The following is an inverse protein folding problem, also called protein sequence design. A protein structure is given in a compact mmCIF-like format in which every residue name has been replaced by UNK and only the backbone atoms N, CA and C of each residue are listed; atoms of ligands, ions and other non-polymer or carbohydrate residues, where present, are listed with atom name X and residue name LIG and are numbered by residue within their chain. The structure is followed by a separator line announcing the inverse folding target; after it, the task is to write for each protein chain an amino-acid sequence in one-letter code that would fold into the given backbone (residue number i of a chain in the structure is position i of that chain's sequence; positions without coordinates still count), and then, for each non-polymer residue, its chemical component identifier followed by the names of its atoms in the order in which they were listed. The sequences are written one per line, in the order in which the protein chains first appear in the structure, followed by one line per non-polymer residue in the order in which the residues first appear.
data_IF_777855107150
#
_entry.id   IF_777855107150
#
_cell.length_a   1.000
_cell.length_b   1.000
_cell.length_c   1.000
_cell.angle_alpha   90.00
_cell.angle_beta   90.00
_cell.angle_gamma   90.00
#
_symmetry.space_group_name_H-M   'P 1'
#
loop_
_entity.id
_entity.type
_entity.pdbx_description
1 polymer ?
#
# COMPACT_ATOMS: atom_id res chain seq x y z
N UNK A 1 -8.82 16.52 -8.42
CA UNK A 1 -7.61 15.70 -8.26
C UNK A 1 -6.67 15.17 -9.40
N UNK A 2 -5.56 15.79 -9.51
CA UNK A 2 -5.27 15.39 -11.72
C UNK A 2 -4.40 14.37 -11.34
N UNK A 3 -3.94 13.41 -11.92
CA UNK A 3 -3.25 12.24 -11.91
C UNK A 3 -1.66 12.74 -12.41
N UNK A 4 -1.33 13.61 -12.26
CA UNK A 4 0.52 14.29 -11.95
C UNK A 4 0.31 14.68 -10.71
N UNK A 5 -0.53 14.45 -9.46
CA UNK A 5 -0.15 14.82 -8.09
C UNK A 5 -0.18 13.91 -7.59
N UNK A 6 -0.82 12.60 -7.79
CA UNK A 6 -0.98 11.41 -7.26
C UNK A 6 0.33 10.54 -7.19
N UNK A 7 0.89 10.46 -6.10
CA UNK A 7 2.05 9.11 -5.75
C UNK A 7 1.38 7.90 -6.40
N UNK A 8 1.61 8.03 -8.04
CA UNK A 8 0.87 6.35 -8.50
C UNK A 8 1.51 5.36 -8.14
N UNK A 9 1.15 5.03 -6.71
CA UNK A 9 1.54 3.61 -5.98
C UNK A 9 0.90 2.52 -7.21
N UNK A 10 1.72 1.77 -7.37
CA UNK A 10 1.76 0.27 -7.90
C UNK A 10 1.93 -0.66 -6.98
N UNK A 11 0.73 -1.56 -6.38
CA UNK A 11 1.26 -2.15 -5.92
C UNK A 11 0.38 -3.71 -6.06
N UNK A 12 1.26 -4.88 -6.53
CA UNK A 12 0.76 -6.01 -6.83
C UNK A 12 0.63 -6.64 -5.30
N UNK A 13 -0.74 -7.19 -5.68
CA UNK A 13 -0.63 -8.35 -4.26
C UNK A 13 -0.15 -9.57 -4.69
N UNK A 14 0.66 -10.55 -4.30
CA UNK A 14 1.46 -12.31 -4.20
C UNK A 14 0.83 -13.03 -3.27
N UNK A 15 0.01 -14.38 -3.43
CA UNK A 15 -0.72 -14.83 -2.66
C UNK A 15 0.51 -16.15 -2.01
N UNK A 16 0.95 -15.62 -1.29
CA UNK A 16 2.38 -16.48 -0.56
C UNK A 16 1.81 -16.52 0.77
N UNK A 17 2.33 -17.57 1.36
CA UNK A 17 1.83 -17.95 2.55
C UNK A 17 0.53 -17.85 3.61
N UNK A 18 -0.16 -17.56 4.59
CA UNK A 18 -1.06 -17.23 4.98
C UNK A 18 -2.06 -16.21 4.40
N UNK A 19 -1.02 -14.88 4.39
CA UNK A 19 -1.70 -13.22 4.39
C UNK A 19 -1.55 -13.21 2.92
N UNK A 20 -0.14 -13.23 2.54
CA UNK A 20 0.19 -12.80 0.82
C UNK A 20 1.13 -11.95 1.35
N UNK A 21 2.05 -11.48 0.48
CA UNK A 21 3.15 -10.87 0.23
C UNK A 21 2.45 -9.22 -0.60
N UNK A 22 3.01 -8.29 -0.39
CA UNK A 22 2.82 -6.98 -1.69
C UNK A 22 4.04 -6.61 -2.03
N UNK A 23 3.82 -6.31 -3.44
CA UNK A 23 4.98 -5.71 -3.67
C UNK A 23 4.37 -4.16 -4.05
N UNK A 24 4.97 -3.40 -3.82
CA UNK A 24 4.44 -1.60 -4.31
C UNK A 24 5.70 -1.53 -4.79
N UNK A 25 5.40 -0.59 -6.33
CA UNK A 25 6.36 0.68 -6.89
C UNK A 25 5.68 1.65 -6.86
N UNK A 26 6.11 3.00 -6.35
CA UNK A 26 5.98 4.33 -6.74
C UNK A 26 6.64 4.92 -8.35
N UNK A 27 5.63 5.29 -9.06
CA UNK A 27 6.26 6.17 -9.75
C UNK A 27 5.65 7.66 -10.51
N UNK A 28 6.31 8.49 -9.50
CA UNK A 28 6.53 9.48 -9.77
C UNK A 28 7.88 10.37 -10.43
N UNK A 29 7.77 11.81 -11.07
CA UNK A 29 8.26 12.27 -11.36
C UNK A 29 9.82 12.65 -10.41
N UNK A 30 9.42 13.09 -9.34
CA UNK A 30 10.45 13.39 -8.18
C UNK A 30 10.47 12.29 -7.72
N UNK A 31 9.88 11.16 -7.51
CA UNK A 31 9.93 9.71 -6.15
C UNK A 31 9.94 8.74 -7.42
N UNK A 32 11.56 8.11 -7.70
CA UNK A 32 10.84 6.48 -7.85
C UNK A 32 11.61 5.69 -6.55
N UNK A 33 10.18 4.89 -5.79
CA UNK A 33 10.70 3.83 -5.13
C UNK A 33 9.97 2.60 -5.13
N UNK A 34 10.57 1.04 -4.69
CA UNK A 34 9.64 0.56 -5.14
C UNK A 34 10.09 -0.39 -3.58
N UNK A 35 9.12 -1.48 -2.88
CA UNK A 35 9.25 -1.70 -1.67
C UNK A 35 7.94 -2.95 -1.88
N UNK A 36 8.84 -4.19 -0.66
CA UNK A 36 7.94 -5.09 -0.59
C UNK A 36 7.74 -5.70 0.78
N UNK A 37 6.58 -5.72 1.37
CA UNK A 37 6.18 -6.51 2.91
C UNK A 37 4.94 -7.44 2.06
N UNK A 38 4.99 -8.04 3.84
CA UNK A 38 3.78 -9.18 3.70
C UNK A 38 2.92 -8.70 4.77
N UNK A 39 1.68 -9.08 4.21
CA UNK A 39 0.68 -8.86 5.09
C UNK A 39 0.62 -10.03 6.15
N UNK A 40 0.13 -8.91 7.78
CA UNK A 40 0.05 -9.58 8.75
C UNK A 40 -0.79 -9.15 9.43
N UNK A 41 -1.08 -9.97 10.68
CA UNK A 41 -2.32 -9.50 11.95
C UNK A 41 -3.40 -10.46 11.89
N UNK A 42 -4.04 -10.75 12.76
CA UNK A 42 -5.12 -12.04 12.94
C UNK A 42 -6.48 -12.18 11.08
N UNK A 43 -6.37 -11.14 10.70
CA UNK A 43 -7.13 -10.61 9.70
C UNK A 43 -6.46 -10.40 8.41
N UNK A 44 -5.21 -10.90 8.63
CA UNK A 44 -4.18 -10.37 6.99
C UNK A 44 -4.95 -8.83 6.59
N UNK A 45 -4.74 -7.87 7.44
CA UNK A 45 -5.28 -6.34 6.87
C UNK A 45 -4.19 -5.31 7.00
N UNK A 46 -2.84 -6.18 8.06
CA UNK A 46 -2.31 -4.72 8.46
C UNK A 46 -0.91 -5.18 7.46
N UNK A 47 -0.09 -4.00 7.03
CA UNK A 47 1.20 -4.01 5.99
C UNK A 47 1.98 -3.19 6.67
N UNK A 48 3.03 -2.87 6.53
CA UNK A 48 3.95 -1.84 6.72
C UNK A 48 5.04 -1.72 6.03
N UNK A 49 5.30 -0.44 4.94
CA UNK A 49 5.54 -0.32 3.62
C UNK A 49 6.11 1.23 4.03
N UNK A 50 7.28 1.69 2.68
CA UNK A 50 7.77 2.91 3.00
C UNK A 50 7.74 3.63 4.26
N UNK A 51 8.02 2.81 5.33
CA UNK A 51 8.02 3.52 6.40
C UNK A 51 6.34 3.98 7.34
N UNK A 52 5.32 3.50 6.85
CA UNK A 52 4.10 3.72 6.71
C UNK A 52 3.41 2.29 7.06
N UNK A 53 2.58 2.52 7.82
CA UNK A 53 1.58 1.66 8.70
C UNK A 53 0.48 1.39 7.54
N UNK A 54 -0.26 0.51 7.06
CA UNK A 54 -1.25 0.39 6.33
C UNK A 54 -1.92 -0.76 6.55
N UNK A 55 -3.70 -0.65 6.30
CA UNK A 55 -4.31 -1.61 5.90
C UNK A 55 -4.99 -1.66 4.71
N UNK A 56 -4.49 -3.50 3.94
CA UNK A 56 -5.33 -3.77 3.43
C UNK A 56 -6.18 -4.63 3.11
N UNK A 57 -7.66 -4.21 2.33
CA UNK A 57 -8.82 -4.99 2.33
C UNK A 57 -9.19 -5.28 0.98
N UNK A 58 -9.35 -6.30 0.27
CA UNK A 58 -9.69 -6.93 -1.12
C UNK A 58 -9.63 -5.86 -2.12
N UNK A 59 -8.63 -5.12 -1.92
CA UNK A 59 -8.28 -4.37 -3.53
C UNK A 59 -8.08 -2.83 -2.87
N UNK A 60 -8.25 -2.62 -1.66
CA UNK A 60 -7.84 -1.26 -0.99
C UNK A 60 -7.15 -1.35 0.00
N UNK A 61 -6.12 -0.25 -0.05
CA UNK A 61 -5.00 0.08 1.02
C UNK A 61 -5.06 1.54 1.39
N UNK A 62 -4.91 1.56 2.76
CA UNK A 62 -5.04 2.56 3.73
C UNK A 62 -3.53 2.90 3.97
N UNK A 63 -3.12 3.78 4.36
CA UNK A 63 -2.10 4.25 4.78
C UNK A 63 -2.39 5.62 6.35
N UNK A 64 -1.77 4.90 6.65
CA UNK A 64 -1.84 5.85 8.63
C UNK A 64 -0.79 6.50 8.92
N UNK A 65 -0.88 8.08 9.41
CA UNK A 65 0.07 8.71 10.48
C UNK A 65 0.36 7.88 11.44
N UNK A 66 0.92 8.07 12.59
CA UNK A 66 1.51 7.88 13.48
C UNK A 66 0.47 8.34 14.90
N UNK A 67 -0.47 9.38 14.21
CA UNK A 67 -1.65 9.99 15.15
C UNK A 67 -3.14 8.81 14.55
N UNK A 68 -2.56 8.11 13.86
CA UNK A 68 -3.98 7.16 13.50
C UNK A 68 -4.50 7.64 11.96
N UNK A 69 -4.66 8.90 11.39
CA UNK A 69 -4.77 9.36 10.80
C UNK A 69 -4.76 8.87 9.15
N UNK A 70 -5.89 8.75 7.82
CA UNK A 70 -5.61 8.36 6.96
C UNK A 70 -4.73 9.53 5.93
N UNK A 71 -3.71 8.94 5.57
CA UNK A 71 -2.79 9.96 5.07
C UNK A 71 -2.75 9.85 3.05
N UNK A 72 -2.77 8.46 3.13
CA UNK A 72 -3.69 8.09 1.67
C UNK A 72 -3.81 6.80 1.63
N UNK A 73 -4.44 6.54 0.03
CA UNK A 73 -5.50 5.68 0.03
C UNK A 73 -5.38 5.26 -1.57
N UNK A 74 -5.11 4.01 -1.40
CA UNK A 74 -5.10 3.41 -3.30
C UNK A 74 -6.25 2.29 -3.11
N UNK A 75 -6.66 2.64 -3.84
CA UNK A 75 -7.79 1.65 -4.85
C UNK A 75 -7.78 1.31 -5.77
N UNK A 76 -8.15 -0.41 -6.19
CA UNK A 76 -7.41 -1.09 -7.40
C UNK A 76 -8.69 -0.96 -7.75
N UNK A 77 -8.61 -0.12 -9.13
CA UNK A 77 -9.98 -0.03 -9.91
C UNK A 77 -10.10 -1.20 -11.28
N UNK A 78 -11.21 -1.66 -10.99
CA UNK A 78 -11.21 -3.12 -12.24
C UNK A 78 -10.80 -2.66 -13.62
#
# INVERSE_FOLDING_TARGET
MGANTAHNIYCRYDNVGKCGSIDCAINHYTLKAQNSSDIYGDRCDRLDLFGLKGKATCGYIAWFNDDGEIVNSWYKTR
#
